data_IF_386306425359
#
_entry.id   IF_386306425359
#
_cell.length_a   1.000
_cell.length_b   1.000
_cell.length_c   1.000
_cell.angle_alpha   90.00
_cell.angle_beta   90.00
_cell.angle_gamma   90.00
#
_symmetry.space_group_name_H-M   'P 1'
#
loop_
_entity.id
_entity.type
_entity.pdbx_description
1 polymer ?
#
# COMPACT_ATOMS: atom_id res chain seq x y z
N UNK A 1 -11.62 -2.56 30.52
CA UNK A 1 -11.72 -3.02 29.54
C UNK A 1 -10.49 -2.72 28.55
N UNK A 2 -9.93 -4.05 28.04
CA UNK A 2 -8.29 -3.84 27.70
C UNK A 2 -8.18 -4.04 26.43
N UNK A 3 -7.70 -2.98 25.46
CA UNK A 3 -7.35 -3.21 23.94
C UNK A 3 -6.10 -4.08 23.74
N UNK A 4 -6.00 -5.29 23.14
CA UNK A 4 -4.81 -5.77 23.27
C UNK A 4 -4.38 -5.75 21.45
N UNK A 5 -2.56 -6.10 21.19
CA UNK A 5 -1.93 -6.01 20.28
C UNK A 5 -2.41 -7.33 19.82
N UNK A 6 -2.25 -7.79 18.35
CA UNK A 6 -1.76 -9.13 18.02
C UNK A 6 -0.61 -9.29 17.96
N UNK A 7 -0.41 -10.62 18.25
CA UNK A 7 1.66 -10.77 18.15
C UNK A 7 1.83 -10.80 16.55
N UNK A 8 0.72 -11.06 16.01
CA UNK A 8 1.36 -11.03 13.93
C UNK A 8 1.13 -10.23 13.14
N UNK A 9 0.33 -9.49 14.08
CA UNK A 9 -0.36 -8.26 12.46
C UNK A 9 0.30 -7.07 13.40
N UNK A 10 0.25 -7.08 14.60
CA UNK A 10 -0.12 -6.20 15.80
C UNK A 10 -1.29 -5.08 15.61
N UNK A 11 -2.20 -5.54 15.04
CA UNK A 11 -3.42 -4.77 15.31
C UNK A 11 -4.42 -5.05 15.79
N UNK A 12 -4.77 -3.85 16.66
CA UNK A 12 -6.05 -3.97 17.70
C UNK A 12 -6.52 -4.48 18.42
N UNK A 13 -6.71 -5.46 18.95
CA UNK A 13 -7.99 -6.61 19.13
C UNK A 13 -8.84 -5.95 20.41
N UNK A 14 -9.72 -5.77 19.99
CA UNK A 14 -11.32 -5.59 20.24
C UNK A 14 -11.73 -6.80 21.51
N UNK A 15 -12.43 -6.50 22.59
CA UNK A 15 -12.95 -8.00 23.38
C UNK A 15 -14.12 -8.51 22.37
N UNK A 16 -14.35 -10.01 22.50
CA UNK A 16 -14.94 -10.86 21.85
C UNK A 16 -14.21 -11.03 20.11
N UNK A 17 -13.34 -10.16 20.04
CA UNK A 17 -12.89 -10.75 18.60
C UNK A 17 -11.50 -11.81 18.63
N UNK A 18 -11.00 -12.86 17.98
CA UNK A 18 -9.84 -13.63 17.11
C UNK A 18 -9.80 -14.04 18.49
N UNK A 19 -8.58 -14.75 18.43
CA UNK A 19 -8.43 -16.34 19.51
C UNK A 19 -7.44 -15.87 19.99
N UNK A 20 -7.07 -16.54 20.79
CA UNK A 20 -6.02 -16.81 22.22
C UNK A 20 -5.66 -18.28 22.22
N UNK A 21 -4.23 -18.35 21.65
CA UNK A 21 -3.61 -19.63 22.04
C UNK A 21 -2.51 -19.47 23.55
N UNK A 22 -2.61 -20.31 24.10
CA UNK A 22 -1.76 -20.40 25.48
C UNK A 22 -0.92 -21.48 25.06
N UNK A 23 0.65 -21.05 24.99
CA UNK A 23 1.40 -22.45 24.83
C UNK A 23 2.03 -23.23 26.31
N UNK A 24 2.27 -24.47 26.74
CA UNK A 24 2.75 -25.02 27.63
C UNK A 24 3.35 -23.73 28.75
N UNK A 25 4.35 -22.78 27.91
CA UNK A 25 5.68 -22.55 28.95
C UNK A 25 4.82 -21.02 29.62
N UNK A 26 2.88 -21.23 29.45
CA UNK A 26 2.54 -19.98 30.13
C UNK A 26 2.48 -18.72 29.62
N UNK A 27 3.22 -18.70 27.95
CA UNK A 27 3.23 -17.71 26.90
C UNK A 27 1.64 -17.48 26.69
N UNK A 28 0.86 -16.56 26.50
CA UNK A 28 -0.22 -16.11 25.85
C UNK A 28 -0.15 -15.27 24.37
N UNK A 29 -0.34 -16.11 23.26
CA UNK A 29 -0.43 -15.45 21.82
C UNK A 29 -1.95 -14.96 21.89
N UNK A 30 -2.01 -13.23 21.00
CA UNK A 30 -3.56 -13.03 21.43
C UNK A 30 -3.75 -12.76 19.80
N UNK A 31 -4.34 -13.11 18.78
CA UNK A 31 -4.22 -13.03 17.01
C UNK A 31 -5.84 -12.08 16.98
N UNK A 32 -5.10 -11.43 16.29
CA UNK A 32 -6.90 -10.44 15.41
C UNK A 32 -7.56 -11.07 14.50
N UNK A 33 -7.43 -12.22 14.10
CA UNK A 33 -7.86 -13.10 12.91
C UNK A 33 -7.67 -14.22 12.44
N UNK A 34 -8.16 -15.56 11.92
CA UNK A 34 -7.66 -16.71 11.63
C UNK A 34 -6.57 -16.50 10.70
N UNK A 35 -6.34 -15.64 9.84
CA UNK A 35 -5.20 -15.25 8.84
C UNK A 35 -4.17 -15.38 9.55
N UNK A 36 -3.63 -14.56 11.17
CA UNK A 36 -2.89 -14.26 11.53
C UNK A 36 -2.47 -15.79 12.30
N UNK A 37 -3.54 -16.30 13.10
CA UNK A 37 -3.30 -17.61 14.06
C UNK A 37 -2.95 -18.93 13.19
N UNK A 38 -3.56 -18.72 11.47
CA UNK A 38 -2.56 -20.12 10.83
C UNK A 38 -1.39 -19.61 10.05
N UNK A 39 -0.79 -18.81 10.05
CA UNK A 39 0.42 -17.95 9.90
C UNK A 39 1.58 -18.57 10.99
N UNK A 40 1.11 -18.07 12.63
CA UNK A 40 1.71 -18.23 13.31
C UNK A 40 1.74 -20.34 13.19
N UNK A 41 0.96 -21.12 13.46
CA UNK A 41 0.69 -22.16 13.13
C UNK A 41 1.81 -22.87 11.90
N UNK A 42 1.74 -22.03 10.86
CA UNK A 42 2.70 -22.55 9.85
C UNK A 42 3.94 -22.02 10.18
N UNK A 43 3.98 -21.74 11.51
CA UNK A 43 5.71 -21.00 11.73
C UNK A 43 6.33 -20.12 10.97
N UNK A 44 5.60 -18.99 10.37
CA UNK A 44 5.73 -17.98 9.41
C UNK A 44 6.63 -16.65 9.83
N UNK A 45 7.54 -15.96 10.03
CA UNK A 45 8.14 -15.45 10.62
C UNK A 45 7.64 -13.79 10.41
N UNK A 46 6.66 -13.20 11.26
CA UNK A 46 6.34 -11.99 10.94
C UNK A 46 7.48 -10.74 10.37
N UNK A 47 8.59 -11.19 10.66
CA UNK A 47 9.60 -9.79 10.29
C UNK A 47 9.65 -10.21 8.89
N UNK A 48 9.37 -11.32 8.10
CA UNK A 48 9.32 -11.35 6.85
C UNK A 48 8.58 -11.65 6.20
N UNK A 49 7.25 -10.85 6.77
CA UNK A 49 5.59 -10.97 5.81
C UNK A 49 5.64 -9.75 5.64
N UNK A 50 5.36 -9.29 4.45
CA UNK A 50 5.50 -7.95 4.39
C UNK A 50 4.43 -7.19 4.26
N UNK A 51 3.55 -7.52 4.56
CA UNK A 51 2.06 -6.91 5.58
C UNK A 51 2.20 -6.15 7.20
N UNK A 52 2.95 -6.78 7.59
CA UNK A 52 3.13 -6.68 9.07
C UNK A 52 3.01 -5.61 9.53
N UNK A 53 3.37 -4.76 10.74
CA UNK A 53 3.80 -3.65 11.41
C UNK A 53 5.41 -4.21 11.94
N UNK A 54 5.38 -4.96 12.30
CA UNK A 54 6.90 -5.77 12.55
C UNK A 54 7.68 -5.64 11.36
N UNK A 55 7.05 -6.52 10.20
CA UNK A 55 8.13 -6.01 9.26
C UNK A 55 8.21 -4.82 8.31
N UNK A 56 7.47 -3.68 8.79
CA UNK A 56 6.96 -2.29 8.08
C UNK A 56 8.28 -1.84 9.67
N UNK A 57 8.48 -1.82 10.79
CA UNK A 57 9.29 -1.24 11.33
C UNK A 57 11.07 -2.18 11.05
N UNK A 58 11.01 -3.02 10.60
CA UNK A 58 12.42 -3.35 10.67
C UNK A 58 12.61 -3.05 9.46
N UNK A 59 12.27 -2.85 8.58
CA UNK A 59 12.62 -2.48 6.81
C UNK A 59 12.60 -0.52 7.18
N UNK A 60 12.32 0.04 7.74
CA UNK A 60 12.41 1.51 7.98
C UNK A 60 11.06 2.18 7.81
N UNK A 61 9.89 1.37 7.22
CA UNK A 61 9.22 1.68 6.63
C UNK A 61 7.89 2.62 7.19
N UNK A 62 7.61 2.12 8.98
CA UNK A 62 7.24 3.44 9.67
C UNK A 62 8.71 3.85 10.94
N UNK A 63 8.34 5.17 11.40
CA UNK A 63 8.51 5.82 12.67
C UNK A 63 8.85 4.81 13.43
N UNK A 64 9.84 4.26 14.24
CA UNK A 64 10.52 3.12 15.12
C UNK A 64 10.68 4.10 16.10
N UNK A 65 11.51 4.78 16.21
CA UNK A 65 11.96 5.93 17.12
C UNK A 65 11.41 7.08 17.09
N UNK A 66 10.19 7.48 18.24
CA UNK A 66 9.72 8.49 18.43
C UNK A 66 9.82 9.09 20.63
N UNK A 67 9.57 9.53 20.46
CA UNK A 67 8.91 10.06 22.40
C UNK A 67 8.06 9.87 22.70
N UNK A 68 6.91 10.08 21.29
CA UNK A 68 5.70 9.80 21.38
C UNK A 68 5.34 8.17 21.90
N UNK A 69 6.25 7.26 21.95
CA UNK A 69 6.13 6.49 21.82
C UNK A 69 6.36 5.56 23.40
N UNK A 70 6.81 6.54 24.35
CA UNK A 70 7.08 6.50 25.59
C UNK A 70 5.83 6.58 26.22
N UNK A 71 4.93 7.02 25.98
CA UNK A 71 3.38 7.16 26.70
C UNK A 71 2.54 6.26 26.49
N UNK A 72 2.85 5.18 25.40
CA UNK A 72 2.31 3.85 25.56
C UNK A 72 2.61 3.35 26.60
N UNK A 73 3.55 3.36 27.87
CA UNK A 73 4.30 2.40 28.01
C UNK A 73 3.37 1.73 29.17
N UNK A 74 3.65 0.21 29.56
CA UNK A 74 2.70 -0.15 30.58
C UNK A 74 3.45 0.09 31.64
N UNK A 75 2.33 0.64 32.65
CA UNK A 75 2.83 1.30 34.17
C UNK A 75 2.58 0.03 34.65
N UNK A 76 3.59 -1.09 35.90
CA UNK A 76 2.90 -1.51 36.50
C UNK A 76 2.63 -1.11 38.15
N UNK A 77 3.18 -0.40 38.47
CA UNK A 77 2.32 0.89 39.83
C UNK A 77 1.62 1.36 39.70
N UNK A 78 -0.08 1.01 40.36
CA UNK A 78 -0.78 2.36 39.96
C UNK A 78 -0.77 3.63 41.28
N UNK A 79 -1.49 4.30 40.62
CA UNK A 79 -1.23 5.56 41.18
C UNK A 79 -3.03 6.02 41.63
N UNK A 80 -2.71 6.53 42.91
CA UNK A 80 -4.02 6.82 43.54
C UNK A 80 -4.77 7.34 42.71
N UNK A 81 -6.26 7.37 42.29
CA UNK A 81 -6.32 8.56 41.03
C UNK A 81 -6.93 9.92 41.92
N UNK A 82 -6.27 10.93 41.28
CA UNK A 82 -6.45 12.28 41.09
C UNK A 82 -7.21 12.90 39.82
N UNK A 83 -8.62 13.10 40.47
CA UNK A 83 -9.53 14.06 38.78
C UNK A 83 -8.61 15.28 38.22
N UNK A 84 -8.30 15.97 38.76
CA UNK A 84 -6.92 17.03 37.90
C UNK A 84 -6.16 16.38 36.75
N UNK A 85 -5.58 15.13 37.67
CA UNK A 85 -4.70 14.54 36.33
C UNK A 85 -4.63 13.66 35.16
N UNK A 86 -6.36 13.04 35.99
CA UNK A 86 -6.89 12.37 34.49
C UNK A 86 -7.76 13.28 33.23
N UNK A 87 -8.12 14.82 34.21
CA UNK A 87 -8.59 15.57 33.06
C UNK A 87 -7.55 16.05 31.89
N UNK A 88 -6.29 16.18 32.67
CA UNK A 88 -5.36 16.58 32.27
C UNK A 88 -4.45 15.80 31.54
N UNK A 89 -4.20 14.13 31.90
CA UNK A 89 -4.12 13.42 31.04
C UNK A 89 -4.74 12.95 29.33
N UNK A 90 -6.20 13.22 30.02
CA UNK A 90 -7.22 13.10 28.61
C UNK A 90 -6.97 14.19 27.98
N UNK A 91 -6.54 15.34 27.72
CA UNK A 91 -6.22 16.57 26.82
C UNK A 91 -4.44 16.52 26.60
N UNK A 92 -3.61 15.73 27.07
CA UNK A 92 -2.46 15.40 26.59
C UNK A 92 -3.20 14.34 25.55
N UNK A 93 -3.45 13.04 25.78
CA UNK A 93 -3.56 12.23 25.18
C UNK A 93 -3.95 13.12 23.52
N UNK A 94 -5.30 13.31 23.87
CA UNK A 94 -5.62 13.99 22.20
C UNK A 94 -3.95 14.74 21.30
N UNK A 95 -3.68 15.58 21.92
CA UNK A 95 -2.77 16.39 21.24
C UNK A 95 -1.56 15.19 21.46
N UNK A 96 -0.55 14.05 21.82
CA UNK A 96 -0.09 13.43 21.68
C UNK A 96 -0.16 12.84 20.17
N UNK A 97 -1.56 12.19 20.18
CA UNK A 97 -2.11 11.62 18.90
C UNK A 97 -1.83 12.24 17.57
N UNK A 98 -2.12 13.56 17.67
CA UNK A 98 -2.22 14.39 16.69
C UNK A 98 -0.79 14.81 16.22
N UNK A 99 0.48 14.70 17.30
CA UNK A 99 1.63 14.60 16.85
C UNK A 99 2.16 13.76 16.07
N UNK A 100 1.70 12.49 17.28
CA UNK A 100 2.05 11.20 15.97
C UNK A 100 2.00 11.28 14.45
N UNK A 101 0.84 11.48 14.84
CA UNK A 101 0.19 11.39 12.92
C UNK A 101 0.89 12.24 11.97
N UNK A 102 0.80 13.50 12.83
CA UNK A 102 2.12 14.22 11.71
C UNK A 102 3.41 13.95 11.63
N UNK A 103 4.04 13.57 12.61
CA UNK A 103 5.47 12.81 12.30
C UNK A 103 5.01 11.62 11.17
N UNK A 104 4.54 10.62 11.33
CA UNK A 104 4.17 9.29 11.18
C UNK A 104 4.00 9.84 9.46
N UNK A 105 3.02 10.80 9.24
CA UNK A 105 2.50 10.93 7.61
C UNK A 105 3.88 12.02 7.23
N UNK A 106 4.69 12.92 7.77
CA UNK A 106 6.20 13.64 7.43
C UNK A 106 7.11 12.39 7.06
N UNK A 107 7.08 11.36 8.04
CA UNK A 107 8.07 10.16 7.85
C UNK A 107 8.09 9.30 6.59
N UNK A 108 6.71 9.41 6.29
CA UNK A 108 6.14 8.39 4.29
C UNK A 108 6.06 9.39 3.79
N UNK A 109 6.08 10.89 3.84
CA UNK A 109 6.17 11.83 2.86
C UNK A 109 7.55 11.70 2.24
N UNK A 110 8.20 11.83 3.24
CA UNK A 110 10.01 11.97 3.38
C UNK A 110 10.86 11.11 2.44
N UNK A 111 10.02 9.72 2.47
CA UNK A 111 10.44 8.55 1.74
C UNK A 111 9.86 8.49 0.69
N UNK A 112 8.52 9.05 0.16
CA UNK A 112 8.01 8.69 -1.09
C UNK A 112 8.33 9.94 -1.97
N UNK A 113 9.34 10.97 -1.52
CA UNK A 113 9.85 11.94 -2.34
C UNK A 113 11.31 11.21 -3.09
N UNK A 114 11.80 10.37 -2.67
CA UNK A 114 12.86 9.77 -3.16
C UNK A 114 12.39 8.75 -4.46
N UNK A 115 11.27 8.71 -4.65
CA UNK A 115 10.93 8.14 -6.07
C UNK A 115 10.72 8.62 -7.07
N UNK A 116 10.20 10.25 -6.96
CA UNK A 116 9.48 11.06 -7.86
C UNK A 116 10.68 11.48 -9.23
N UNK A 117 11.87 11.70 -8.86
CA UNK A 117 13.06 12.14 -9.85
C UNK A 117 13.21 10.11 -10.72
N UNK A 118 13.41 9.29 -9.70
CA UNK A 118 13.48 8.29 -10.73
C UNK A 118 12.24 7.84 -11.29
N UNK A 119 11.28 7.99 -11.11
CA UNK A 119 9.94 7.86 -12.40
C UNK A 119 9.92 9.00 -13.30
N UNK A 120 10.52 10.12 -13.08
CA UNK A 120 10.94 11.50 -14.20
C UNK A 120 11.60 10.64 -14.97
N UNK A 121 13.07 9.98 -14.60
CA UNK A 121 13.97 9.85 -15.29
C UNK A 121 13.63 8.18 -16.24
N UNK A 122 12.86 7.60 -15.68
CA UNK A 122 12.31 6.34 -15.94
C UNK A 122 11.42 6.72 -17.49
N UNK A 123 10.15 7.85 -17.30
CA UNK A 123 9.69 8.12 -18.08
C UNK A 123 10.37 8.85 -19.16
N UNK A 124 11.34 9.71 -18.99
CA UNK A 124 11.82 9.97 -20.03
C UNK A 124 12.61 9.21 -20.67
N UNK A 125 13.37 7.84 -20.71
CA UNK A 125 13.84 6.69 -20.94
C UNK A 125 12.91 6.17 -22.01
N UNK A 126 11.68 5.88 -21.35
CA UNK A 126 10.53 5.21 -21.95
C UNK A 126 10.12 6.02 -23.34
N UNK A 127 10.70 7.39 -23.29
CA UNK A 127 9.92 8.25 -24.18
C UNK A 127 10.70 8.45 -25.33
N UNK A 128 11.77 8.19 -24.86
CA UNK A 128 13.09 8.35 -26.28
C UNK A 128 13.39 6.69 -26.65
N UNK A 129 12.95 5.51 -26.05
CA UNK A 129 12.95 4.08 -26.61
C UNK A 129 11.23 4.16 -27.62
N UNK A 130 10.23 4.80 -27.08
CA UNK A 130 9.18 4.34 -27.80
C UNK A 130 8.93 5.44 -28.44
N UNK A 131 9.48 6.53 -28.93
CA UNK A 131 9.50 7.71 -29.95
C UNK A 131 8.55 7.65 -31.17
N UNK A 132 8.45 6.37 -31.58
CA UNK A 132 8.13 6.18 -32.80
C UNK A 132 6.58 5.67 -32.78
N UNK A 133 6.16 4.92 -31.28
CA UNK A 133 4.45 4.95 -30.71
C UNK A 133 3.90 5.99 -30.83
N UNK A 134 4.33 7.21 -30.06
CA UNK A 134 3.64 8.27 -30.42
C UNK A 134 3.89 9.72 -31.22
N UNK A 135 2.55 9.46 -32.13
CA UNK A 135 2.41 10.82 -33.31
C UNK A 135 2.27 12.12 -32.51
N UNK A 136 3.07 12.93 -33.06
CA UNK A 136 2.82 14.06 -32.72
C UNK A 136 1.43 14.53 -32.70
N UNK A 137 1.03 15.30 -32.02
CA UNK A 137 -0.07 16.05 -31.35
C UNK A 137 -0.98 16.85 -32.99
N UNK A 138 0.28 17.37 -33.58
CA UNK A 138 -0.06 18.26 -34.93
C UNK A 138 0.06 17.44 -36.29
N UNK A 139 0.49 16.04 -35.91
CA UNK A 139 0.18 15.28 -36.88
C UNK A 139 -0.78 14.33 -36.76
N UNK A 140 -1.56 14.44 -35.73
CA UNK A 140 -3.11 13.95 -35.60
C UNK A 140 -4.08 15.03 -36.17
N UNK A 141 -4.01 16.33 -36.10
CA UNK A 141 -4.94 17.39 -36.58
C UNK A 141 -4.47 17.19 -38.07
N UNK A 142 -3.26 16.66 -38.82
CA UNK A 142 -3.57 16.64 -40.03
C UNK A 142 -3.75 15.88 -41.14
N UNK A 143 -4.61 15.11 -40.49
CA UNK A 143 -4.97 14.44 -41.17
C UNK A 143 -6.70 14.84 -41.90
N UNK A 144 -6.50 15.44 -42.59
CA UNK A 144 -8.03 15.54 -43.20
C UNK A 144 -7.75 14.72 -44.59
N UNK A 145 -8.47 13.44 -44.42
CA UNK A 145 -8.41 12.58 -45.77
C UNK A 145 -7.66 13.15 -47.29
N UNK A 146 -6.65 12.39 -47.22
CA UNK A 146 -6.37 12.44 -48.41
C UNK A 146 -6.79 11.53 -49.15
N UNK A 147 -7.84 11.93 -49.93
CA UNK A 147 -8.56 10.53 -51.02
C UNK A 147 -7.31 10.70 -52.03
N UNK A 148 -6.59 9.48 -51.94
CA UNK A 148 -5.96 9.04 -53.14
C UNK A 148 -7.16 8.81 -53.91
N UNK A 149 -7.40 9.27 -55.10
CA UNK A 149 -8.16 8.48 -56.23
C UNK A 149 -7.12 7.52 -57.27
N UNK A 150 -7.82 6.41 -56.87
CA UNK A 150 -6.77 5.17 -57.20
C UNK A 150 -7.70 5.15 -58.92
N UNK A 151 -7.68 6.00 -60.11
CA UNK A 151 -8.06 5.47 -61.21
C UNK A 151 -8.22 3.62 -61.70
N UNK A 152 -9.55 2.94 -61.46
CA UNK A 152 -9.59 1.77 -61.96
C UNK A 152 -9.87 1.46 -63.47
N UNK A 153 -8.61 1.09 -64.26
CA UNK A 153 -8.96 1.11 -65.69
C UNK A 153 -9.70 -0.61 -65.75
N UNK A 154 -10.77 0.11 -66.09
CA UNK A 154 -11.91 -1.03 -66.76
C UNK A 154 -11.17 -2.06 -67.65
N UNK A 155 -10.37 -3.65 -67.11
CA UNK A 155 -10.29 -4.51 -68.32
C UNK A 155 -11.77 -5.26 -68.76
N UNK A 156 -11.59 -5.13 -69.94
CA UNK A 156 -12.53 -5.52 -71.09
C UNK A 156 -13.10 -7.34 -71.01
N UNK A 157 -14.29 -7.06 -70.48
CA UNK A 157 -14.86 -8.84 -70.36
C UNK A 157 -14.59 -9.31 -71.65
N UNK A 158 -14.10 -10.31 -70.54
CA UNK A 158 -14.40 -12.10 -71.54
C UNK A 158 -15.81 -12.67 -71.72
N UNK A 159 -16.05 -13.36 -72.57
CA UNK A 159 -17.32 -13.85 -73.09
C UNK A 159 -17.05 -15.26 -72.77
N UNK A 160 -17.87 -15.77 -71.71
CA UNK A 160 -17.63 -16.65 -71.36
C UNK A 160 -19.05 -18.19 -72.64
N UNK A 161 -18.24 -18.24 -73.43
CA UNK A 161 -18.86 -19.42 -74.23
C UNK A 161 -18.95 -20.82 -73.53
N UNK A 162 -20.47 -21.14 -72.83
CA UNK A 162 -21.11 -22.48 -73.11
C UNK A 162 -20.58 -23.43 -73.78
N UNK A 163 -20.35 -24.69 -73.32
CA UNK A 163 -20.74 -25.73 -74.04
C UNK A 163 -20.57 -26.92 -72.93
N UNK A 164 -21.10 -28.28 -73.59
CA UNK A 164 -21.71 -29.42 -72.66
C UNK A 164 -20.43 -30.31 -72.62
N UNK A 165 -20.59 -31.13 -71.66
CA UNK A 165 -21.35 -32.44 -71.07
C UNK A 165 -21.05 -32.65 -69.89
#
# INVERSE_FOLDING_TARGET
>A
MRLVKCWFCSSTIYPGHGIQFVRNDAKIFRFCRSKCHKNFKMKRNPRKVKWTKAFRAAHGKDMTQDKTFEFEKKRNRPERYDRNVTENTLMAIKKIDKIRSERSAKHIEKRLKTNKPKIHIEATKELKNDITLIKAPQALLQDPKKKIKVDVSKSKSVQNEAMEE
#
